data_IF_758384438296
#
_entry.id   IF_758384438296
#
_cell.length_a   1.000
_cell.length_b   1.000
_cell.length_c   1.000
_cell.angle_alpha   90.00
_cell.angle_beta   90.00
_cell.angle_gamma   90.00
#
_symmetry.space_group_name_H-M   'P 1'
#
loop_
_entity.id
_entity.type
_entity.pdbx_description
1 polymer ?
#
# COMPACT_ATOMS: atom_id res chain seq x y z
N UNK A 1 -8.28 -42.17 7.76
CA UNK A 1 -7.51 -41.22 8.54
C UNK A 1 -6.27 -41.29 7.32
N UNK A 2 -6.73 -39.83 6.25
CA UNK A 2 -5.73 -39.15 5.83
C UNK A 2 -4.86 -37.77 6.33
N UNK A 3 -4.20 -37.25 6.49
CA UNK A 3 -3.44 -36.42 7.03
C UNK A 3 -3.48 -35.88 5.64
N UNK A 4 -4.18 -34.96 4.71
CA UNK A 4 -3.80 -34.02 3.80
C UNK A 4 -3.44 -32.92 4.22
N UNK A 5 -1.91 -33.01 3.80
CA UNK A 5 -1.47 -31.77 3.63
C UNK A 5 -1.18 -30.06 3.78
N UNK A 6 -1.57 -29.83 4.57
CA UNK A 6 -2.17 -28.27 5.31
C UNK A 6 -0.80 -27.11 4.76
N UNK A 7 0.04 -27.32 4.10
CA UNK A 7 1.25 -26.75 3.84
C UNK A 7 1.12 -25.82 2.08
N UNK A 8 0.21 -26.24 1.74
CA UNK A 8 0.02 -25.76 0.33
C UNK A 8 -0.85 -25.12 -0.14
N UNK A 9 -2.07 -24.82 0.55
CA UNK A 9 -3.41 -23.95 0.97
C UNK A 9 -2.93 -22.75 1.68
N UNK A 10 -1.41 -22.37 2.42
CA UNK A 10 -1.28 -21.53 3.27
C UNK A 10 -0.41 -20.51 2.15
N UNK A 11 0.09 -20.76 1.24
CA UNK A 11 1.20 -20.11 0.44
C UNK A 11 -0.23 -19.64 -0.77
N UNK A 12 -1.22 -20.15 -1.47
CA UNK A 12 -1.65 -19.74 -2.19
C UNK A 12 -3.00 -18.59 -1.73
N UNK A 13 -3.04 -18.57 -0.50
CA UNK A 13 -4.37 -18.01 0.55
C UNK A 13 -3.65 -16.56 0.63
N UNK A 14 -2.27 -16.51 0.87
CA UNK A 14 -1.28 -15.28 1.50
C UNK A 14 -1.09 -14.27 -0.06
N UNK A 15 -1.54 -14.94 -1.53
CA UNK A 15 -1.18 -14.00 -2.33
C UNK A 15 -2.59 -12.97 -2.56
N UNK A 16 -3.46 -14.02 -2.53
CA UNK A 16 -5.26 -13.37 -2.93
C UNK A 16 -4.89 -11.96 -1.51
N UNK A 17 -4.48 -12.08 -0.49
CA UNK A 17 -4.45 -10.88 -0.05
C UNK A 17 -4.35 -9.97 0.33
N UNK A 18 -2.72 -10.15 -0.20
CA UNK A 18 -1.59 -9.00 -0.64
C UNK A 18 -2.25 -7.91 -1.50
N UNK A 19 -3.00 -8.63 -2.73
CA UNK A 19 -3.58 -7.96 -3.84
C UNK A 19 -4.79 -6.88 -3.23
N UNK A 20 -5.60 -7.40 -2.52
CA UNK A 20 -5.98 -6.56 -1.94
C UNK A 20 -5.86 -5.02 -1.51
N UNK A 21 -5.24 -5.62 -0.39
CA UNK A 21 -4.52 -4.03 0.42
C UNK A 21 -3.84 -3.34 -0.75
N UNK A 22 -3.06 -4.06 -1.31
CA UNK A 22 -2.35 -3.37 -2.37
C UNK A 22 -2.89 -2.44 -3.62
N UNK A 23 -4.06 -3.02 -3.69
CA UNK A 23 -5.28 -2.73 -4.99
C UNK A 23 -5.71 -1.51 -4.17
N UNK A 24 -6.36 -1.28 -2.73
CA UNK A 24 -6.65 0.19 -2.54
C UNK A 24 -5.57 0.97 -2.22
N UNK A 25 -4.34 0.64 -2.04
CA UNK A 25 -3.53 1.79 -1.86
C UNK A 25 -2.96 2.28 -2.89
N UNK A 26 -3.17 1.14 -3.80
CA UNK A 26 -2.93 1.86 -5.60
C UNK A 26 -3.89 2.60 -6.01
N UNK A 27 -5.25 2.86 -5.00
CA UNK A 27 -6.49 3.78 -5.79
C UNK A 27 -6.11 4.96 -4.78
N UNK A 28 -5.26 5.11 -3.75
CA UNK A 28 -4.53 6.00 -2.83
C UNK A 28 -3.58 7.29 -3.90
N UNK A 29 -2.69 6.35 -4.48
CA UNK A 29 -1.56 6.63 -5.20
C UNK A 29 -2.16 7.16 -6.32
N UNK A 30 -3.41 6.40 -6.79
CA UNK A 30 -4.29 7.27 -8.30
C UNK A 30 -4.47 8.52 -8.17
N UNK A 31 -5.07 8.57 -6.91
CA UNK A 31 -5.74 9.80 -6.86
C UNK A 31 -4.82 11.30 -6.81
N UNK A 32 -3.61 10.89 -6.08
CA UNK A 32 -2.11 11.72 -5.74
C UNK A 32 -1.73 12.01 -7.42
N UNK A 33 -1.46 11.17 -7.65
CA UNK A 33 -0.73 10.94 -9.48
C UNK A 33 -1.95 11.78 -10.21
N UNK A 34 -3.50 11.28 -9.93
CA UNK A 34 -4.13 12.72 -10.86
C UNK A 34 -4.30 13.60 -10.49
N UNK A 35 -4.08 13.97 -9.25
CA UNK A 35 -3.67 15.69 -8.33
C UNK A 35 -2.49 16.52 -8.72
N UNK A 36 -1.62 15.75 -9.25
CA UNK A 36 -0.27 16.01 -9.33
C UNK A 36 -0.92 15.84 -10.96
N UNK A 37 -0.73 15.38 -11.67
CA UNK A 37 -1.29 15.30 -13.18
C UNK A 37 -1.89 16.99 -13.31
N UNK A 38 -3.09 17.34 -12.80
CA UNK A 38 -3.75 18.69 -13.03
C UNK A 38 -3.01 19.90 -12.63
N UNK A 39 -1.48 19.80 -12.04
CA UNK A 39 -0.81 20.99 -11.54
C UNK A 39 0.37 21.13 -12.36
N UNK A 40 1.07 19.99 -13.11
CA UNK A 40 2.46 20.09 -13.73
C UNK A 40 1.72 21.22 -15.25
N UNK A 41 2.40 20.99 -16.09
CA UNK A 41 2.90 21.92 -16.93
C UNK A 41 2.54 20.83 -18.16
N UNK A 42 1.58 21.33 -19.33
CA UNK A 42 1.22 20.57 -20.30
C UNK A 42 2.30 19.87 -20.82
N UNK A 43 3.46 20.16 -21.37
CA UNK A 43 4.66 19.30 -21.66
C UNK A 43 5.17 18.07 -20.90
N UNK A 44 4.53 18.43 -19.77
CA UNK A 44 5.02 16.92 -18.79
C UNK A 44 4.23 16.07 -18.25
N UNK A 45 2.74 16.55 -18.60
CA UNK A 45 1.40 15.69 -18.42
C UNK A 45 1.49 14.24 -18.89
N UNK A 46 2.42 14.19 -20.49
CA UNK A 46 2.27 12.80 -20.89
C UNK A 46 2.93 11.83 -19.87
N UNK A 47 4.34 12.28 -19.31
CA UNK A 47 5.10 11.37 -18.82
C UNK A 47 4.22 11.09 -17.03
N UNK A 48 3.97 12.38 -16.27
CA UNK A 48 3.19 11.69 -15.43
C UNK A 48 1.96 10.96 -15.45
N UNK A 49 1.45 10.94 -16.86
CA UNK A 49 0.29 9.58 -17.25
C UNK A 49 0.97 8.60 -17.29
N UNK A 50 1.85 8.40 -18.28
CA UNK A 50 2.80 7.11 -18.53
C UNK A 50 3.33 6.10 -17.70
N UNK A 51 3.15 6.68 -16.24
CA UNK A 51 3.79 6.18 -15.00
C UNK A 51 3.14 5.26 -14.00
N UNK A 52 1.76 5.28 -14.17
CA UNK A 52 0.72 4.78 -13.74
C UNK A 52 1.23 3.29 -13.11
N UNK A 53 1.74 2.62 -14.41
CA UNK A 53 2.22 1.21 -13.91
C UNK A 53 3.37 0.91 -13.16
N UNK A 54 4.10 1.80 -13.35
CA UNK A 54 5.47 1.85 -12.71
C UNK A 54 5.33 2.05 -11.30
N UNK A 55 4.32 3.28 -10.81
CA UNK A 55 3.80 3.59 -8.95
C UNK A 55 3.16 2.16 -8.84
N UNK A 56 2.44 1.46 -9.82
CA UNK A 56 1.74 0.37 -9.04
C UNK A 56 2.48 -0.65 -8.96
N UNK A 57 3.91 -0.81 -9.53
CA UNK A 57 5.15 -2.17 -9.16
C UNK A 57 5.15 -1.80 -8.09
N UNK A 58 5.62 -3.11 -7.37
CA UNK A 58 6.89 -3.33 -6.51
C UNK A 58 8.37 -3.25 -7.18
N UNK A 59 9.56 -2.52 -6.17
CA UNK A 59 10.56 -2.02 -7.14
C UNK A 59 11.11 -3.73 -7.49
N UNK A 60 10.95 -4.85 -7.06
CA UNK A 60 11.55 -6.28 -7.39
C UNK A 60 10.96 -6.77 -8.95
N UNK A 61 10.04 -6.49 -9.42
CA UNK A 61 9.21 -6.33 -10.19
C UNK A 61 9.52 -5.26 -11.68
N UNK A 62 10.09 -4.27 -11.55
CA UNK A 62 10.32 -3.15 -12.43
C UNK A 62 11.39 -4.17 -13.61
N UNK A 63 11.64 -3.83 -14.23
CA UNK A 63 13.08 -3.56 -15.70
C UNK A 63 13.66 -2.40 -15.25
N UNK A 64 14.71 -2.72 -15.48
CA UNK A 64 15.81 -1.34 -14.72
C UNK A 64 15.01 -0.31 -15.90
N UNK A 65 14.74 -0.46 -16.94
CA UNK A 65 14.45 1.12 -17.72
C UNK A 65 13.47 1.56 -16.62
N UNK A 66 12.52 0.91 -16.37
CA UNK A 66 10.95 1.63 -15.65
C UNK A 66 11.79 1.76 -14.12
N UNK A 67 12.05 1.27 -13.97
CA UNK A 67 12.92 1.52 -12.06
C UNK A 67 13.94 3.24 -12.61
N UNK A 68 14.46 3.44 -13.69
CA UNK A 68 15.47 4.53 -14.09
C UNK A 68 13.63 5.47 -14.17
N UNK A 69 12.98 5.22 -15.17
CA UNK A 69 11.86 6.03 -15.04
C UNK A 69 11.08 6.47 -14.05
N UNK A 70 10.33 5.84 -13.12
CA UNK A 70 10.28 5.77 -11.65
C UNK A 70 10.94 6.93 -10.98
N UNK A 71 12.15 6.05 -10.92
CA UNK A 71 13.01 7.50 -10.11
C UNK A 71 13.05 8.43 -10.79
N UNK A 72 13.08 8.96 -11.65
CA UNK A 72 13.19 10.14 -12.67
C UNK A 72 11.42 10.90 -11.86
N UNK A 73 10.30 9.94 -12.12
CA UNK A 73 9.33 10.48 -11.62
C UNK A 73 9.13 11.07 -10.16
N UNK A 74 9.75 10.23 -9.50
CA UNK A 74 9.86 10.67 -8.05
C UNK A 74 10.57 11.32 -7.23
N UNK A 75 11.87 11.83 -8.50
CA UNK A 75 12.66 12.81 -8.03
C UNK A 75 12.26 14.00 -8.64
N UNK A 76 10.95 14.35 -9.09
CA UNK A 76 10.59 15.48 -9.42
C UNK A 76 9.55 15.62 -8.94
N UNK A 77 8.63 14.99 -8.14
CA UNK A 77 7.18 14.42 -7.76
C UNK A 77 7.24 13.91 -6.37
N UNK A 78 7.48 14.84 -4.99
CA UNK A 78 7.55 14.59 -3.76
C UNK A 78 6.53 13.93 -3.52
N UNK A 79 5.10 14.33 -4.14
CA UNK A 79 4.28 13.74 -3.03
C UNK A 79 3.92 11.84 -3.60
N UNK A 80 4.41 12.08 -5.18
CA UNK A 80 4.24 10.71 -4.98
C UNK A 80 5.41 10.04 -4.84
N UNK A 81 6.29 10.21 -4.14
CA UNK A 81 7.48 9.45 -3.50
C UNK A 81 7.55 9.54 -1.99
N UNK A 82 6.72 10.15 -1.70
CA UNK A 82 6.33 10.01 -0.19
C UNK A 82 5.29 9.09 0.06
N UNK A 83 4.06 9.21 -1.04
CA UNK A 83 3.35 7.94 -1.21
C UNK A 83 4.03 6.54 -1.55
N UNK A 84 4.90 6.37 -2.26
CA UNK A 84 5.10 5.30 -2.98
C UNK A 84 6.41 4.49 -1.85
N UNK A 85 7.06 5.74 -0.81
CA UNK A 85 7.86 4.93 0.31
C UNK A 85 7.05 4.54 1.41
N UNK A 86 5.86 5.21 1.45
CA UNK A 86 5.08 4.85 2.48
C UNK A 86 4.58 3.39 2.20
N UNK A 87 3.74 3.12 1.02
CA UNK A 87 3.21 1.98 0.14
C UNK A 87 4.45 0.91 0.53
N UNK A 88 5.66 0.67 0.05
CA UNK A 88 6.80 -0.41 0.52
C UNK A 88 6.97 -0.38 1.70
N UNK A 89 6.86 0.27 2.47
CA UNK A 89 6.59 0.30 3.69
C UNK A 89 5.26 -0.37 4.68
N UNK A 90 4.42 -0.22 4.12
CA UNK A 90 3.09 -1.28 4.44
C UNK A 90 3.23 -2.44 4.59
N UNK A 91 4.26 -2.42 3.14
CA UNK A 91 4.24 -4.30 2.87
C UNK A 91 5.11 -5.03 3.94
N UNK A 92 4.90 -4.51 4.64
CA UNK A 92 6.37 -4.80 6.00
C UNK A 92 5.15 -5.35 7.28
N UNK A 93 4.01 -4.76 6.92
CA UNK A 93 2.86 -4.93 8.03
C UNK A 93 2.21 -6.24 8.19
N UNK A 94 2.44 -6.91 7.10
CA UNK A 94 1.98 -8.28 6.89
C UNK A 94 2.94 -9.56 6.95
N UNK A 95 4.35 -9.27 7.62
CA UNK A 95 5.43 -10.10 7.81
C UNK A 95 5.22 -10.17 9.13
N UNK A 96 4.80 -9.14 10.18
CA UNK A 96 4.27 -9.54 11.11
C UNK A 96 3.91 -10.56 11.70
N UNK A 97 4.21 -11.13 13.11
CA UNK A 97 2.76 -12.38 13.82
C UNK A 97 2.61 -12.02 15.05
N UNK A 98 3.76 -10.92 15.22
CA UNK A 98 3.14 -10.51 16.96
C UNK A 98 2.25 -9.55 16.90
N UNK A 99 1.21 -9.05 17.60
CA UNK A 99 0.33 -8.03 17.79
C UNK A 99 0.88 -6.72 18.10
N UNK A 100 1.82 -7.10 18.91
CA UNK A 100 2.68 -6.27 19.94
C UNK A 100 2.93 -5.12 18.52
N UNK A 101 3.90 -5.77 17.78
CA UNK A 101 4.89 -5.44 17.06
C UNK A 101 4.58 -4.80 15.88
N UNK A 102 3.22 -5.41 15.25
CA UNK A 102 2.68 -4.77 14.16
C UNK A 102 1.65 -3.20 14.57
N UNK A 103 1.07 -3.52 15.89
CA UNK A 103 0.55 -1.56 16.72
C UNK A 103 1.48 -1.09 16.34
N UNK A 104 2.78 -1.37 17.29
CA UNK A 104 4.02 -0.41 17.08
C UNK A 104 4.13 0.03 15.59
N UNK A 105 4.22 -0.63 14.57
CA UNK A 105 4.34 -0.50 13.12
C UNK A 105 3.37 0.08 12.64
N UNK A 106 2.06 -0.09 12.98
CA UNK A 106 1.58 0.90 12.71
C UNK A 106 1.07 2.30 13.09
N UNK A 107 1.16 2.27 14.55
CA UNK A 107 1.99 3.65 15.30
C UNK A 107 2.31 4.46 14.30
N UNK A 108 3.77 3.95 13.91
CA UNK A 108 4.88 4.26 13.49
C UNK A 108 4.25 5.05 11.90
N UNK A 109 4.00 4.39 11.08
CA UNK A 109 3.14 4.55 9.35
C UNK A 109 2.05 5.67 9.69
N UNK A 110 1.18 5.92 10.50
CA UNK A 110 0.23 6.52 11.02
C UNK A 110 0.65 8.06 11.13
N UNK A 111 1.68 7.85 11.91
CA UNK A 111 2.74 9.01 12.35
C UNK A 111 3.37 9.54 11.48
N UNK A 112 4.06 9.16 10.02
CA UNK A 112 4.66 9.30 8.87
C UNK A 112 3.70 9.60 8.11
N UNK A 113 2.55 9.12 7.52
CA UNK A 113 1.21 9.64 6.91
C UNK A 113 0.51 11.07 7.50
N UNK A 114 0.77 11.53 8.67
CA UNK A 114 -0.16 12.21 9.15
C UNK A 114 0.97 13.53 8.95
N UNK A 115 2.37 13.58 9.03
CA UNK A 115 3.66 13.86 8.75
C UNK A 115 3.44 14.53 7.02
N UNK A 116 3.04 14.03 6.50
CA UNK A 116 2.79 14.30 4.75
C UNK A 116 1.77 15.56 5.01
N UNK A 117 1.64 16.54 4.27
CA UNK A 117 0.57 17.19 3.54
C UNK A 117 -0.18 17.16 2.52
N UNK A 118 -0.45 15.46 2.59
CA UNK A 118 -1.01 14.76 1.28
C UNK A 118 -2.57 14.82 1.84
N UNK A 119 -3.42 15.02 1.52
CA UNK A 119 -4.92 14.99 1.83
C UNK A 119 -5.44 12.96 1.82
N UNK A 120 -4.62 12.44 0.62
CA UNK A 120 -5.17 11.49 0.36
C UNK A 120 -3.80 10.37 1.21
N UNK A 121 -3.08 10.51 1.51
CA UNK A 121 -2.30 9.79 3.06
C UNK A 121 -3.26 10.48 4.09
N UNK A 122 -3.63 11.30 4.57
CA UNK A 122 -4.30 11.47 5.44
C UNK A 122 -5.60 11.10 4.76
N UNK A 123 -6.95 10.73 5.76
CA UNK A 123 -7.89 10.09 4.86
C UNK A 123 -7.61 8.50 5.01
N UNK A 124 -6.68 8.07 4.32
CA UNK A 124 -6.39 6.41 4.24
C UNK A 124 -5.73 6.04 5.81
N UNK A 125 -5.03 6.94 6.10
CA UNK A 125 -4.39 6.52 7.80
C UNK A 125 -5.69 6.53 8.95
N UNK A 126 -6.86 7.27 8.52
CA UNK A 126 -7.93 7.45 9.61
C UNK A 126 -8.92 6.52 9.01
N UNK A 127 -8.99 5.72 7.65
CA UNK A 127 -9.43 4.52 7.58
C UNK A 127 -8.65 3.12 8.22
N UNK A 128 -7.41 3.08 8.37
CA UNK A 128 -6.50 2.30 8.80
C UNK A 128 -6.66 2.05 10.24
N UNK A 129 -6.74 3.36 10.71
CA UNK A 129 -7.04 3.79 12.12
C UNK A 129 -8.14 2.53 12.71
N UNK A 130 -9.52 3.45 11.98
CA UNK A 130 -10.87 2.93 12.61
C UNK A 130 -10.32 1.18 12.26
N UNK A 131 -10.04 0.80 11.35
CA UNK A 131 -10.01 -0.45 10.86
C UNK A 131 -8.94 -1.25 12.05
N UNK A 132 -7.68 -0.69 12.84
CA UNK A 132 -6.91 -1.07 13.44
C UNK A 132 -6.82 -2.50 14.22
N UNK A 133 -8.58 -2.73 14.77
CA UNK A 133 -8.31 -4.28 15.10
C UNK A 133 -8.65 -5.22 14.99
N UNK A 134 -9.14 -5.15 13.38
CA UNK A 134 -9.20 -5.85 12.47
C UNK A 134 -8.41 -6.49 12.07
N UNK A 135 -7.11 -5.36 11.29
CA UNK A 135 -5.75 -5.22 11.32
C UNK A 135 -4.79 -5.88 11.97
N UNK A 136 -4.87 -5.72 13.65
CA UNK A 136 -3.92 -6.54 14.23
C UNK A 136 -4.25 -7.91 14.75
N UNK A 137 -5.29 -8.15 15.15
CA UNK A 137 -6.12 -9.20 14.78
C UNK A 137 -5.53 -10.32 13.42
N UNK A 138 -6.02 -9.79 12.49
CA UNK A 138 -5.42 -10.28 11.29
C UNK A 138 -3.88 -10.48 11.40
N UNK A 139 -3.08 -10.02 11.65
CA UNK A 139 -1.61 -10.12 11.64
C UNK A 139 -1.04 -11.22 12.76
N UNK A 140 -1.71 -11.13 14.05
CA UNK A 140 -2.18 -12.00 15.21
C UNK A 140 -2.22 -13.51 14.58
N UNK A 141 -3.56 -13.61 14.13
CA UNK A 141 -4.24 -15.33 13.73
C UNK A 141 -4.22 -15.76 11.97
N UNK A 142 -4.01 -14.37 11.38
CA UNK A 142 -4.08 -14.73 9.89
C UNK A 142 -5.60 -15.08 9.57
N UNK A 143 -6.84 -14.85 9.99
CA UNK A 143 -8.02 -15.04 9.88
C UNK A 143 -8.30 -14.05 8.63
N UNK A 144 -8.73 -14.49 7.70
CA UNK A 144 -9.10 -13.66 6.08
C UNK A 144 -10.25 -13.06 5.94
N UNK A 145 -11.47 -13.23 6.95
CA UNK A 145 -12.48 -12.53 6.32
C UNK A 145 -11.79 -10.74 7.69
N UNK A 146 -11.55 -11.23 8.78
CA UNK A 146 -11.29 -10.12 9.01
C UNK A 146 -10.53 -8.61 8.56
N UNK A 147 -9.99 -9.16 8.04
CA UNK A 147 -9.06 -8.20 6.64
C UNK A 147 -9.84 -8.11 5.47
N UNK A 148 -10.53 -8.61 4.89
CA UNK A 148 -11.64 -8.10 3.82
C UNK A 148 -12.89 -6.65 4.26
N UNK A 149 -13.00 -6.53 5.54
CA UNK A 149 -14.06 -6.04 6.34
C UNK A 149 -12.95 -4.61 6.89
N UNK A 150 -11.96 -4.83 7.30
CA UNK A 150 -11.61 -3.96 7.77
C UNK A 150 -10.63 -2.95 6.43
N UNK A 151 -10.80 -3.77 4.79
CA UNK A 151 -10.50 -2.64 4.18
C UNK A 151 -11.56 -2.12 3.30
N UNK A 152 -12.16 -2.77 3.55
CA UNK A 152 -13.88 -2.10 3.32
C UNK A 152 -13.98 -0.96 3.73
N UNK A 153 -13.83 -0.58 5.23
CA UNK A 153 -13.40 0.39 6.10
C UNK A 153 -12.71 1.68 6.17
N UNK A 154 -11.76 1.33 4.91
CA UNK A 154 -10.69 2.05 4.93
C UNK A 154 -11.25 3.02 3.35
N UNK A 155 -11.76 2.74 2.48
CA UNK A 155 -12.13 2.98 1.25
C UNK A 155 -13.14 3.43 1.18
N UNK A 156 -14.13 3.33 2.69
CA UNK A 156 -15.63 4.15 3.04
C UNK A 156 -15.40 5.65 3.73
#
# INVERSE_FOLDING_TARGET
MRQLNNSRYFHDFSLNLHLDFTWVYNEVIDKIRRREWRQVEEEDKPFIKGQRFNLFMNVENLTPKREISLHELLSMNEDLNQAYILKDMLRQLWTYTYKACSSRFLDKWIELAKDTDIDELKRFENGLNRAREGLLSYCQHRITSAKIEALNGVIK
#
